data_IF_306113271502
#
_entry.id   IF_306113271502
#
_cell.length_a   1.000
_cell.length_b   1.000
_cell.length_c   1.000
_cell.angle_alpha   90.00
_cell.angle_beta   90.00
_cell.angle_gamma   90.00
#
_symmetry.space_group_name_H-M   'P 1'
#
loop_
_entity.id
_entity.type
_entity.pdbx_description
1 polymer ?
#
# COMPACT_ATOMS: atom_id res chain seq x y z
N UNK A 1 5.16 14.69 -7.75
CA UNK A 1 6.68 14.81 -6.73
C UNK A 1 6.32 14.94 -5.42
N UNK A 2 6.48 13.97 -4.62
CA UNK A 2 6.98 14.66 -3.28
C UNK A 2 7.11 15.28 -2.62
N UNK A 3 6.51 16.10 -1.62
CA UNK A 3 7.16 17.42 -0.81
C UNK A 3 8.14 17.09 -0.47
N UNK A 4 9.05 18.04 -0.37
CA UNK A 4 10.78 18.13 -0.21
C UNK A 4 10.97 17.99 1.30
N UNK A 5 10.00 18.36 2.22
CA UNK A 5 9.95 18.32 3.59
C UNK A 5 9.81 16.86 4.18
N UNK A 6 9.44 15.96 3.52
CA UNK A 6 8.75 14.58 3.72
C UNK A 6 10.21 14.18 4.16
N UNK A 7 10.48 13.43 5.26
CA UNK A 7 12.23 12.65 5.28
C UNK A 7 11.83 11.24 5.22
N UNK A 8 12.21 10.56 4.45
CA UNK A 8 12.19 8.76 4.03
C UNK A 8 12.86 8.38 5.57
N UNK A 9 11.89 7.25 5.41
CA UNK A 9 12.55 6.25 6.88
C UNK A 9 12.83 4.81 6.44
N UNK A 10 13.96 4.81 6.53
CA UNK A 10 14.47 3.09 5.84
C UNK A 10 15.10 2.72 7.39
N UNK A 11 14.28 1.09 7.56
CA UNK A 11 15.45 0.04 7.95
C UNK A 11 16.75 0.16 7.96
N UNK A 12 17.40 -0.47 9.27
CA UNK A 12 18.79 -0.95 8.75
C UNK A 12 19.28 -1.57 7.42
N UNK A 13 18.87 -2.13 6.86
CA UNK A 13 19.15 -3.35 5.77
C UNK A 13 18.53 -1.92 4.65
N UNK A 14 17.89 -0.90 4.59
CA UNK A 14 18.10 -0.18 3.32
C UNK A 14 16.94 -0.08 3.04
N UNK A 15 15.69 -0.92 3.36
CA UNK A 15 14.26 -1.23 3.18
C UNK A 15 13.62 0.20 3.74
N UNK A 16 12.68 0.50 1.98
CA UNK A 16 11.73 1.98 3.27
C UNK A 16 10.73 1.48 3.00
N UNK A 17 10.63 2.03 4.61
CA UNK A 17 9.38 2.03 5.36
C UNK A 17 7.89 2.76 4.73
N UNK A 18 8.40 4.03 4.62
CA UNK A 18 7.55 5.08 4.73
C UNK A 18 8.53 6.59 4.63
N UNK A 19 7.66 7.67 4.89
CA UNK A 19 8.55 8.81 5.39
C UNK A 19 7.49 9.55 6.55
N UNK A 20 7.95 10.05 7.08
CA UNK A 20 7.80 11.51 8.23
C UNK A 20 7.76 12.23 7.99
N UNK A 21 6.30 13.19 7.76
CA UNK A 21 5.83 14.47 7.55
C UNK A 21 6.06 15.56 8.25
N UNK A 22 6.00 16.77 8.69
CA UNK A 22 5.70 17.92 9.55
C UNK A 22 4.26 17.67 9.43
N UNK A 23 3.64 17.86 11.04
CA UNK A 23 2.34 18.82 11.14
C UNK A 23 2.52 19.55 12.31
N UNK A 24 2.79 20.86 12.09
CA UNK A 24 2.68 22.32 13.04
C UNK A 24 3.98 21.35 13.82
N UNK A 25 3.82 21.31 15.04
CA UNK A 25 5.37 20.89 15.88
C UNK A 25 5.33 19.50 16.42
N UNK A 26 4.27 18.81 15.43
CA UNK A 26 5.00 17.04 15.56
C UNK A 26 4.64 16.52 14.36
N UNK A 27 4.99 15.01 14.31
CA UNK A 27 5.04 14.68 12.78
C UNK A 27 3.78 13.42 12.95
N UNK A 28 3.97 13.16 11.70
CA UNK A 28 2.76 11.86 11.21
C UNK A 28 3.73 11.29 9.99
N UNK A 29 3.76 9.56 10.64
CA UNK A 29 3.97 8.83 10.10
C UNK A 29 3.28 8.28 9.04
N UNK A 30 4.02 8.58 7.28
CA UNK A 30 3.40 7.90 6.20
C UNK A 30 3.98 6.63 5.60
N UNK A 31 2.82 5.70 5.71
CA UNK A 31 3.17 4.81 5.09
C UNK A 31 3.63 4.55 3.35
N UNK A 32 4.51 3.15 3.12
CA UNK A 32 5.13 3.38 1.63
C UNK A 32 3.35 3.81 0.42
N UNK A 33 2.35 3.49 1.15
CA UNK A 33 1.33 3.37 -0.31
C UNK A 33 0.96 5.04 -0.15
N UNK A 34 1.54 5.81 1.09
CA UNK A 34 1.33 7.36 1.10
C UNK A 34 0.27 7.85 2.02
N UNK A 35 -0.28 6.68 2.62
CA UNK A 35 -1.30 6.68 4.05
C UNK A 35 -0.39 7.17 5.50
N UNK A 36 -1.34 8.15 6.55
CA UNK A 36 -1.24 8.17 7.62
C UNK A 36 -1.05 6.96 7.84
N UNK A 37 0.24 6.26 8.69
CA UNK A 37 0.63 5.11 9.67
C UNK A 37 0.17 5.82 11.04
N UNK A 38 0.18 6.78 11.53
CA UNK A 38 -0.20 7.51 12.87
C UNK A 38 -1.08 8.53 12.72
N UNK A 39 -1.38 8.92 13.84
CA UNK A 39 -1.76 10.78 14.37
C UNK A 39 -0.18 11.64 14.23
N UNK A 40 -0.79 12.64 14.54
CA UNK A 40 0.50 13.61 15.14
C UNK A 40 0.84 13.33 16.28
N UNK A 41 2.19 12.90 16.36
CA UNK A 41 3.24 12.10 17.59
C UNK A 41 4.82 12.70 17.45
N UNK A 42 5.66 12.92 18.25
CA UNK A 42 7.16 13.00 18.46
C UNK A 42 7.91 11.96 17.21
N UNK A 43 8.95 12.58 17.00
CA UNK A 43 9.64 12.09 15.61
C UNK A 43 9.78 10.43 16.35
N UNK A 44 10.37 10.34 17.06
CA UNK A 44 10.75 8.63 17.77
C UNK A 44 9.45 7.89 17.60
N UNK A 45 8.07 8.09 18.11
CA UNK A 45 6.75 7.35 18.18
C UNK A 45 6.80 7.80 16.38
N UNK A 46 7.23 8.31 15.50
CA UNK A 46 6.75 8.48 14.66
C UNK A 46 7.74 7.42 13.30
N UNK A 47 8.94 6.92 13.86
CA UNK A 47 10.28 6.09 13.45
C UNK A 47 9.03 4.71 13.75
N UNK A 48 8.99 4.66 15.07
CA UNK A 48 8.38 3.35 15.90
C UNK A 48 7.18 2.85 14.79
N UNK A 49 6.15 3.77 14.66
CA UNK A 49 4.91 3.54 14.28
C UNK A 49 5.14 3.22 12.55
N UNK A 50 6.18 3.37 11.42
CA UNK A 50 7.20 2.92 10.63
C UNK A 50 7.80 1.30 10.96
N UNK A 51 8.14 1.19 11.73
CA UNK A 51 9.28 -0.10 12.20
C UNK A 51 8.00 -1.01 12.21
N UNK A 52 7.10 -0.69 12.98
CA UNK A 52 6.09 -1.75 13.60
C UNK A 52 5.14 -2.63 12.47
N UNK A 53 4.98 -1.11 11.68
CA UNK A 53 3.94 -1.84 10.26
C UNK A 53 5.09 -2.49 9.95
N UNK A 54 6.51 -1.83 9.30
CA UNK A 54 6.72 -2.54 8.22
C UNK A 54 6.70 -2.85 6.72
N UNK A 55 6.66 -3.87 5.90
CA UNK A 55 6.28 -3.47 4.45
C UNK A 55 5.67 -5.08 4.49
N UNK A 56 5.79 -5.86 5.57
CA UNK A 56 5.31 -7.45 5.58
C UNK A 56 3.68 -7.57 5.12
N UNK A 57 2.76 -6.43 5.46
CA UNK A 57 1.57 -6.37 5.41
C UNK A 57 0.98 -6.08 3.85
N UNK A 58 1.87 -5.92 3.09
CA UNK A 58 1.33 -5.68 1.52
C UNK A 58 1.46 -7.15 1.08
N UNK A 59 1.68 -8.21 1.85
CA UNK A 59 1.28 -9.63 1.45
C UNK A 59 0.47 -9.77 1.73
N UNK A 60 -0.47 -9.59 2.92
CA UNK A 60 -1.85 -10.05 3.59
C UNK A 60 -3.07 -9.86 1.78
N UNK A 61 -4.17 -9.82 2.82
CA UNK A 61 -5.13 -10.10 1.50
C UNK A 61 -5.49 -8.67 1.76
N UNK A 62 -5.51 -8.21 0.44
CA UNK A 62 -6.10 -7.10 -0.32
C UNK A 62 -7.03 -6.50 -1.21
N UNK A 63 -8.32 -6.36 -1.38
CA UNK A 63 -9.08 -5.45 -2.25
C UNK A 63 -9.52 -4.64 -2.62
N UNK A 64 -9.74 -4.80 -3.99
CA UNK A 64 -10.09 -3.42 -4.80
C UNK A 64 -11.43 -3.63 -5.15
N UNK A 65 -11.56 -2.31 -4.98
CA UNK A 65 -13.18 -1.89 -4.75
C UNK A 65 -13.47 -1.09 -6.45
N UNK A 66 -14.67 -1.11 -6.68
CA UNK A 66 -15.37 -0.69 -8.01
C UNK A 66 -14.76 -1.04 -9.54
N UNK A 67 -14.15 -2.12 -9.65
CA UNK A 67 -13.52 -3.17 -11.06
C UNK A 67 -14.65 -4.13 -11.28
N UNK A 68 -15.38 -4.40 -10.81
CA UNK A 68 -16.46 -5.21 -10.87
C UNK A 68 -17.65 -5.19 -10.35
N UNK A 69 -18.27 -5.94 -10.17
CA UNK A 69 -20.12 -6.36 -9.40
C UNK A 69 -19.67 -6.23 -7.89
N UNK A 70 -18.30 -6.74 -7.50
CA UNK A 70 -17.88 -7.35 -6.41
C UNK A 70 -17.00 -6.97 -5.85
N UNK A 71 -16.20 -6.78 -4.89
CA UNK A 71 -14.68 -6.71 -4.89
C UNK A 71 -13.17 -7.57 -5.41
N UNK A 72 -12.63 -6.92 -6.02
CA UNK A 72 -11.55 -7.93 -6.91
C UNK A 72 -10.44 -8.19 -5.36
N UNK A 73 -9.95 -9.82 -5.02
CA UNK A 73 -9.07 -9.59 -4.33
C UNK A 73 -7.74 -9.19 -4.85
N UNK A 74 -6.46 -9.01 -4.32
CA UNK A 74 -5.73 -8.63 -5.52
C UNK A 74 -4.53 -8.57 -4.85
N UNK A 75 -3.25 -8.56 -5.07
CA UNK A 75 -2.22 -8.60 -4.79
C UNK A 75 -1.13 -7.73 -4.90
N UNK A 76 -0.51 -7.18 -4.55
CA UNK A 76 0.76 -6.31 -4.66
C UNK A 76 2.03 -6.75 -5.91
N UNK A 77 2.12 -6.03 -6.97
CA UNK A 77 3.38 -6.50 -7.90
C UNK A 77 4.14 -5.84 -7.88
N UNK A 78 4.00 -4.06 -7.76
CA UNK A 78 5.35 -2.92 -7.43
C UNK A 78 3.96 -1.95 -6.61
N UNK A 79 5.13 -0.90 -5.76
CA UNK A 79 5.25 -0.39 -5.41
C UNK A 79 5.82 0.93 -5.71
N UNK A 80 5.73 1.84 -6.41
CA UNK A 80 6.47 3.08 -7.12
C UNK A 80 6.20 4.71 -6.61
N UNK A 81 6.41 4.73 -5.06
CA UNK A 81 6.78 5.98 -4.62
C UNK A 81 7.40 7.35 -5.41
N UNK A 82 6.19 8.65 -5.55
CA UNK A 82 6.53 9.77 -6.34
C UNK A 82 8.44 10.23 -5.82
N UNK A 83 8.87 10.09 -7.39
CA UNK A 83 10.34 11.17 -7.35
C UNK A 83 9.91 12.42 -7.61
N UNK A 84 10.80 12.44 -9.02
CA UNK A 84 10.23 13.45 -9.87
C UNK A 84 9.35 13.88 -10.88
N UNK A 85 8.35 12.38 -10.77
CA UNK A 85 7.21 11.72 -11.14
C UNK A 85 5.98 11.44 -10.47
N UNK A 86 4.53 11.20 -10.48
CA UNK A 86 3.58 10.69 -10.10
C UNK A 86 4.18 9.70 -9.88
N UNK A 87 3.89 8.57 -8.68
CA UNK A 87 4.01 7.51 -8.18
C UNK A 87 3.36 6.60 -8.69
N UNK A 88 2.83 5.26 -8.48
CA UNK A 88 2.31 4.86 -9.41
C UNK A 88 1.96 2.93 -8.32
N UNK A 89 0.70 2.62 -8.00
CA UNK A 89 0.74 1.16 -7.40
C UNK A 89 0.21 0.06 -8.90
N UNK A 90 0.88 -1.15 -9.09
CA UNK A 90 0.73 -1.96 -9.72
C UNK A 90 -0.16 -3.27 -8.71
N UNK A 91 -1.38 -3.69 -9.30
CA UNK A 91 -1.86 -5.25 -8.62
C UNK A 91 -2.38 -6.01 -9.59
N UNK A 92 -2.63 -6.78 -9.08
CA UNK A 92 -2.90 -8.18 -9.87
C UNK A 92 -3.93 -8.74 -9.33
N UNK A 93 -5.04 -9.39 -10.00
CA UNK A 93 -5.89 -9.84 -9.28
C UNK A 93 -5.21 -11.43 -8.39
N UNK A 94 -5.72 -12.08 -7.56
CA UNK A 94 -5.11 -12.58 -6.53
C UNK A 94 -5.14 -14.42 -7.33
N UNK A 95 -4.53 -14.93 -8.51
CA UNK A 95 -4.75 -16.07 -8.52
C UNK A 95 -4.23 -17.29 -8.28
N UNK A 96 -4.17 -16.44 -6.70
CA UNK A 96 -3.35 -18.06 -5.97
C UNK A 96 -2.41 -19.13 -6.14
N UNK A 97 -1.07 -18.35 -7.05
CA UNK A 97 -0.29 -18.71 -8.05
C UNK A 97 -0.58 -19.98 -9.00
N UNK A 98 -1.85 -19.60 -9.32
CA UNK A 98 -1.86 -20.90 -10.17
C UNK A 98 -1.34 -20.77 -11.35
N UNK A 99 -0.47 -21.43 -11.97
CA UNK A 99 0.73 -21.26 -12.86
C UNK A 99 0.14 -21.74 -14.46
N UNK A 100 -1.18 -22.06 -14.17
CA UNK A 100 -1.74 -22.60 -15.49
C UNK A 100 -2.55 -21.09 -16.13
N UNK A 101 -3.28 -20.59 -14.99
CA UNK A 101 -3.65 -19.54 -15.74
C UNK A 101 -2.97 -18.32 -16.44
N UNK A 102 -3.84 -17.81 -17.74
CA UNK A 102 -2.81 -16.74 -18.39
C UNK A 102 -2.24 -15.55 -17.19
N UNK A 103 -1.42 -14.69 -17.61
CA UNK A 103 -0.93 -13.15 -16.55
C UNK A 103 -2.08 -12.82 -16.08
N UNK A 104 -2.37 -13.03 -14.97
CA UNK A 104 -3.64 -12.05 -14.75
C UNK A 104 -3.18 -10.52 -14.68
N UNK A 105 -4.03 -9.72 -15.47
CA UNK A 105 -4.29 -8.16 -15.86
C UNK A 105 -3.83 -7.47 -14.76
N UNK A 106 -2.64 -6.32 -14.99
CA UNK A 106 -2.30 -5.39 -14.01
C UNK A 106 -2.76 -4.15 -14.41
N UNK A 107 -3.22 -4.16 -12.95
CA UNK A 107 -4.03 -2.81 -12.80
C UNK A 107 -2.95 -2.01 -12.03
N UNK A 108 -3.07 -0.69 -12.52
CA UNK A 108 -2.44 0.15 -12.47
C UNK A 108 -3.17 1.38 -11.51
N UNK A 109 -3.12 1.87 -10.27
CA UNK A 109 -3.60 2.95 -9.32
C UNK A 109 -2.59 3.64 -9.47
N UNK A 110 -3.30 5.13 -9.10
CA UNK A 110 -2.23 6.09 -8.41
C UNK A 110 -1.52 6.33 -7.11
N UNK A 111 -0.45 6.79 -7.17
CA UNK A 111 0.10 7.44 -5.71
C UNK A 111 -0.41 8.67 -5.06
N UNK A 112 -0.38 8.81 -4.15
CA UNK A 112 -1.16 8.02 -2.90
C UNK A 112 -2.26 6.50 -3.23
N UNK A 113 -2.17 5.46 -2.69
CA UNK A 113 -3.40 4.17 -2.95
C UNK A 113 -4.40 4.96 -2.63
N UNK A 114 -5.37 5.03 -3.82
CA UNK A 114 -6.97 5.09 -3.41
C UNK A 114 -7.39 4.15 -1.93
N UNK A 115 -8.67 5.20 -1.93
CA UNK A 115 -9.46 4.60 -0.82
C UNK A 115 -10.13 3.29 -1.03
N UNK A 116 -10.18 2.79 -2.60
CA UNK A 116 -10.89 1.69 -3.03
C UNK A 116 -9.70 0.27 -3.38
N UNK A 117 -8.48 0.80 -3.18
CA UNK A 117 -8.03 -0.19 -2.46
C UNK A 117 -7.78 -0.66 -1.42
N UNK A 118 -7.87 -1.68 -0.68
CA UNK A 118 -8.25 -1.74 0.74
C UNK A 118 -7.69 -2.85 1.62
N UNK A 119 -7.28 -3.18 3.32
CA UNK A 119 -7.72 -4.60 3.05
C UNK A 119 -8.89 -5.33 3.29
N UNK A 120 -8.87 -6.67 3.31
CA UNK A 120 -10.12 -7.51 3.34
C UNK A 120 -10.78 -7.15 4.54
N UNK A 121 -12.31 -7.19 4.50
CA UNK A 121 -13.39 -7.43 5.63
C UNK A 121 -14.30 -8.36 5.80
N UNK A 122 -14.73 -8.51 6.80
CA UNK A 122 -15.66 -9.72 7.34
C UNK A 122 -16.24 -9.53 6.09
N UNK A 123 -16.33 -10.75 4.92
CA UNK A 123 -17.92 -10.80 4.44
C UNK A 123 -17.08 -10.43 2.63
N UNK A 124 -15.95 -10.15 2.50
CA UNK A 124 -15.81 -9.54 1.20
C UNK A 124 -15.66 -11.39 0.85
N UNK A 125 -15.60 -11.48 -0.90
CA UNK A 125 -15.66 -12.50 -1.64
C UNK A 125 -14.29 -13.51 -1.34
N UNK A 126 -14.22 -14.45 -1.02
CA UNK A 126 -13.00 -15.40 -1.35
C UNK A 126 -12.40 -15.49 -2.56
N UNK A 127 -11.41 -14.65 -3.47
CA UNK A 127 -10.82 -14.93 -4.41
C UNK A 127 -11.09 -16.44 -4.91
N UNK A 128 -11.07 -17.63 -4.28
CA UNK A 128 -11.35 -19.11 -4.82
C UNK A 128 -12.68 -19.18 -5.52
N UNK A 129 -13.29 -18.00 -5.21
CA UNK A 129 -15.05 -18.53 -5.55
C UNK A 129 -15.43 -17.44 -6.61
N UNK A 130 -14.32 -16.86 -7.05
CA UNK A 130 -15.01 -15.99 -8.78
C UNK A 130 -15.17 -17.22 -9.39
N UNK A 131 -16.98 -17.54 -9.67
CA UNK A 131 -17.01 -18.63 -10.49
C UNK A 131 -17.35 -17.51 -12.16
N UNK A 132 -16.83 -18.29 -12.78
CA UNK A 132 -16.96 -17.50 -14.33
C UNK A 132 -18.15 -17.68 -14.64
#
# INVERSE_FOLDING_TARGET
>A
MLPADWIPHRRDDGELLGWIRPEGDDWVAIDVLGRPASDAVDWLDAEAALEAVGLAWLADVWMLDGEAQEPLRVRFVEVTPPTAEAGRIVVKADDFGDMQRPPAERLVLPWPAPETLRPARAGDPDGRTIAR
#
